data_IF_097026493778
#
_entry.id   IF_097026493778
#
_cell.length_a   1.000
_cell.length_b   1.000
_cell.length_c   1.000
_cell.angle_alpha   90.00
_cell.angle_beta   90.00
_cell.angle_gamma   90.00
#
_symmetry.space_group_name_H-M   'P 1'
#
loop_
_entity.id
_entity.type
_entity.pdbx_description
1 polymer ?
#
# COMPACT_ATOMS: atom_id res chain seq x y z
N UNK A 1 7.67 -5.80 0.10
CA UNK A 1 7.66 -6.63 1.47
C UNK A 1 8.99 -7.07 1.69
N UNK A 2 9.07 -7.50 2.92
CA UNK A 2 10.63 -8.09 3.40
C UNK A 2 10.87 -9.39 2.38
N UNK A 3 11.73 -9.71 2.15
CA UNK A 3 12.13 -10.89 1.73
C UNK A 3 13.26 -11.75 2.35
N UNK A 4 13.56 -10.90 3.55
CA UNK A 4 14.90 -11.86 4.08
C UNK A 4 14.39 -11.16 5.70
N UNK A 5 13.44 -11.92 6.42
CA UNK A 5 13.06 -11.99 8.00
C UNK A 5 12.22 -13.06 7.75
N UNK A 6 12.43 -13.76 9.41
CA UNK A 6 11.83 -14.96 9.68
C UNK A 6 10.45 -14.53 10.07
N UNK A 7 9.79 -13.35 10.11
CA UNK A 7 8.44 -12.69 10.40
C UNK A 7 8.52 -12.14 9.17
N UNK A 8 7.35 -11.90 8.49
CA UNK A 8 7.07 -11.31 7.00
C UNK A 8 6.31 -9.93 7.28
N UNK A 9 6.75 -9.02 7.14
CA UNK A 9 6.17 -7.68 7.47
C UNK A 9 6.15 -6.65 5.95
N UNK A 10 5.24 -5.80 5.88
CA UNK A 10 5.29 -5.06 4.77
C UNK A 10 3.99 -5.50 4.10
N UNK A 11 3.90 -5.59 2.59
CA UNK A 11 3.32 -6.13 1.89
C UNK A 11 1.35 -4.72 2.25
N UNK A 12 1.80 -3.50 1.95
CA UNK A 12 0.72 -2.75 2.55
C UNK A 12 1.41 -1.13 1.59
N UNK A 13 0.65 -0.59 1.56
CA UNK A 13 0.21 1.12 1.26
C UNK A 13 0.47 1.80 2.44
N UNK A 14 1.80 2.65 2.60
CA UNK A 14 1.40 3.60 3.91
C UNK A 14 1.50 5.03 3.57
N UNK A 15 1.16 5.69 4.36
CA UNK A 15 0.83 6.94 4.57
C UNK A 15 1.68 7.97 5.55
N UNK A 16 2.30 8.92 4.88
CA UNK A 16 2.81 10.02 5.75
C UNK A 16 2.35 10.78 5.51
N UNK A 17 2.33 11.44 6.64
CA UNK A 17 1.47 12.98 6.61
C UNK A 17 3.40 14.38 6.85
N UNK A 18 3.11 15.01 6.64
CA UNK A 18 3.81 16.16 6.40
C UNK A 18 3.30 17.24 6.68
N UNK A 19 4.15 18.00 7.81
CA UNK A 19 4.08 19.57 7.86
C UNK A 19 5.70 20.27 7.19
N UNK A 20 5.16 21.03 6.35
CA UNK A 20 5.88 21.47 5.46
C UNK A 20 6.74 19.99 4.53
N UNK A 21 8.11 20.07 4.83
CA UNK A 21 8.56 18.77 4.41
C UNK A 21 9.13 17.95 5.59
N UNK A 22 8.61 18.16 7.07
CA UNK A 22 9.31 17.44 8.06
C UNK A 22 8.18 15.97 7.91
N UNK A 23 8.26 14.82 7.86
CA UNK A 23 7.33 13.99 8.51
C UNK A 23 6.87 13.82 9.70
N UNK A 24 5.98 14.24 10.32
CA UNK A 24 5.61 13.84 11.67
C UNK A 24 4.62 12.76 11.90
N UNK A 25 3.78 12.04 11.12
CA UNK A 25 2.88 10.69 11.27
C UNK A 25 2.97 9.98 10.30
N UNK A 26 3.52 8.30 10.45
CA UNK A 26 3.62 7.24 9.51
C UNK A 26 2.37 6.25 10.07
N UNK A 27 1.22 5.64 9.18
CA UNK A 27 0.28 4.59 9.01
C UNK A 27 -0.17 4.28 7.84
N UNK A 28 -0.62 3.16 8.34
CA UNK A 28 -1.19 2.34 7.16
C UNK A 28 -2.16 2.71 6.56
N UNK A 29 -2.38 2.58 5.33
CA UNK A 29 -3.52 2.82 4.52
C UNK A 29 -4.07 2.22 3.84
N UNK A 30 -3.30 1.27 3.18
CA UNK A 30 -3.89 -0.13 2.94
C UNK A 30 -3.06 -1.20 2.92
N UNK A 31 -4.05 -2.52 3.98
CA UNK A 31 -3.16 -3.70 3.96
C UNK A 31 -4.48 -4.97 3.61
N UNK A 32 -3.53 -6.37 3.89
CA UNK A 32 -4.35 -7.44 3.34
C UNK A 32 -3.25 -8.17 2.87
N UNK A 33 -2.40 -8.33 2.00
CA UNK A 33 -1.37 -8.69 0.95
C UNK A 33 -0.90 -9.79 1.55
N UNK A 34 -0.25 -9.62 3.13
CA UNK A 34 -0.14 -10.46 4.08
C UNK A 34 -0.77 -11.44 4.80
N UNK A 35 -1.10 -12.68 4.77
CA UNK A 35 -2.29 -13.30 5.65
C UNK A 35 -1.28 -14.33 6.01
N UNK A 36 -0.92 -14.50 7.52
CA UNK A 36 -0.04 -15.06 8.47
C UNK A 36 1.35 -14.60 7.56
N UNK A 37 1.99 -15.98 7.31
CA UNK A 37 3.03 -16.43 7.01
C UNK A 37 3.25 -15.86 5.39
N UNK A 38 2.31 -15.78 4.41
CA UNK A 38 2.15 -16.14 3.27
C UNK A 38 1.89 -14.74 2.49
N UNK A 39 2.13 -14.16 1.69
CA UNK A 39 1.89 -12.64 0.54
C UNK A 39 1.26 -13.49 -0.73
N UNK A 40 0.16 -13.10 -0.69
CA UNK A 40 -0.98 -13.20 -2.00
C UNK A 40 -0.56 -12.08 -2.63
N UNK A 41 -0.14 -10.97 -2.94
CA UNK A 41 0.24 -10.04 -3.52
C UNK A 41 1.17 -8.80 -3.02
N UNK A 42 2.03 -8.25 -3.82
CA UNK A 42 3.24 -7.32 -3.29
C UNK A 42 2.59 -6.37 -3.90
N UNK A 43 2.40 -5.25 -3.37
CA UNK A 43 2.09 -3.82 -3.98
C UNK A 43 3.83 -3.59 -4.54
N UNK A 44 3.80 -2.41 -5.19
CA UNK A 44 4.90 -1.77 -6.01
C UNK A 44 4.93 -0.44 -5.64
N UNK A 45 4.08 0.06 -7.14
CA UNK A 45 3.97 2.02 -7.38
C UNK A 45 2.84 2.23 -7.42
N UNK A 46 2.78 3.54 -6.86
CA UNK A 46 0.73 4.33 -6.66
C UNK A 46 0.80 5.40 -7.56
N UNK A 47 0.09 5.57 -8.21
CA UNK A 47 -0.44 6.82 -9.07
C UNK A 47 -2.19 7.29 -8.81
N UNK A 48 -2.12 9.06 -8.32
CA UNK A 48 -3.29 9.22 -8.06
C UNK A 48 -4.40 9.60 -9.41
N UNK A 49 -5.21 9.11 -9.71
CA UNK A 49 -6.20 9.84 -10.44
C UNK A 49 -6.78 11.05 -10.37
N UNK A 50 -6.89 11.74 -11.58
CA UNK A 50 -8.03 12.85 -11.36
C UNK A 50 -9.35 12.94 -10.98
N UNK A 51 -9.64 11.82 -10.53
CA UNK A 51 -10.76 11.53 -9.71
C UNK A 51 -10.58 11.27 -8.42
N UNK A 52 -9.15 11.80 -7.69
CA UNK A 52 -8.67 11.47 -6.45
C UNK A 52 -8.48 9.92 -6.38
N UNK A 53 -8.80 8.86 -7.21
CA UNK A 53 -8.70 7.41 -7.00
C UNK A 53 -7.24 6.94 -6.71
N UNK A 54 -6.34 6.11 -5.77
CA UNK A 54 -5.01 5.74 -5.91
C UNK A 54 -5.52 4.44 -6.55
N UNK A 55 -4.72 4.16 -7.54
CA UNK A 55 -4.15 3.11 -8.07
C UNK A 55 -2.63 2.24 -7.63
N UNK A 56 -2.61 0.86 -7.52
CA UNK A 56 -1.70 0.96 -6.21
C UNK A 56 -1.74 -0.78 -7.68
N UNK A 57 -0.37 -0.42 -8.38
CA UNK A 57 0.40 -2.16 -8.89
C UNK A 57 0.82 -3.25 -8.18
N UNK A 58 0.56 -4.35 -8.87
CA UNK A 58 0.92 -5.53 -7.71
C UNK A 58 1.30 -6.82 -8.91
N UNK A 59 2.69 -6.90 -9.02
CA UNK A 59 3.59 -7.69 -9.94
C UNK A 59 3.21 -9.34 -9.15
N UNK A 60 3.09 -9.66 -8.02
CA UNK A 60 2.79 -10.91 -7.83
C UNK A 60 1.57 -11.41 -8.37
N UNK A 61 0.47 -10.65 -8.20
CA UNK A 61 -1.15 -10.83 -8.21
C UNK A 61 -1.19 -10.33 -9.73
N UNK A 62 -0.58 -9.67 -10.73
CA UNK A 62 -0.58 -9.38 -12.43
C UNK A 62 -1.67 -8.55 -12.27
N UNK A 63 -2.03 -7.19 -11.34
CA UNK A 63 -3.03 -7.31 -11.12
C UNK A 63 -2.66 -5.03 -11.62
N UNK A 64 -3.88 -4.02 -10.62
CA UNK A 64 -3.53 -3.01 -10.71
C UNK A 64 -5.01 -2.79 -9.87
N UNK A 65 -5.12 -2.57 -8.50
CA UNK A 65 -6.01 -2.22 -7.61
C UNK A 65 -6.45 -0.59 -7.64
N UNK A 66 -7.69 -0.45 -7.62
CA UNK A 66 -8.24 0.75 -8.06
C UNK A 66 -9.02 1.35 -6.13
N UNK A 67 -8.24 2.12 -5.60
CA UNK A 67 -8.60 2.26 -4.15
C UNK A 67 -9.50 4.02 -4.47
N UNK A 68 -10.75 3.96 -4.03
CA UNK A 68 -11.69 5.10 -4.39
C UNK A 68 -12.55 5.54 -3.35
N UNK A 69 -13.10 6.42 -2.87
CA UNK A 69 -13.77 6.74 -1.49
C UNK A 69 -15.13 7.45 -2.37
N UNK A 70 -15.77 6.51 -1.47
CA UNK A 70 -17.37 6.56 -2.64
C UNK A 70 -18.20 8.00 -1.47
N UNK A 71 -17.68 8.39 -0.62
CA UNK A 71 -18.41 9.07 0.52
C UNK A 71 -19.10 8.03 1.46
N UNK A 72 -20.31 9.00 2.73
CA UNK A 72 -21.12 8.45 3.26
C UNK A 72 -22.06 8.99 2.81
#
# INVERSE_FOLDING_TARGET
GSWNRSVPIGYRVSLVRLDGNNPYHYETFASGWLQGFEAWGRPVDVHVMPDGALLVSDDLAGAVYRISYVGQ
#
